data_IF_535867703982
#
_entry.id   IF_535867703982
#
_cell.length_a   1.000
_cell.length_b   1.000
_cell.length_c   1.000
_cell.angle_alpha   90.00
_cell.angle_beta   90.00
_cell.angle_gamma   90.00
#
_symmetry.space_group_name_H-M   'P 1'
#
loop_
_entity.id
_entity.type
_entity.pdbx_description
1 polymer ?
#
# COMPACT_ATOMS: atom_id res chain seq x y z
N UNK A 1 8.98 -6.56 -22.62
CA UNK A 1 9.32 -6.80 -21.81
C UNK A 1 8.68 -8.01 -20.83
N UNK A 2 9.75 -8.89 -20.31
CA UNK A 2 9.51 -10.30 -19.95
C UNK A 2 8.33 -10.82 -18.72
N UNK A 3 7.06 -10.87 -19.16
CA UNK A 3 5.86 -10.97 -18.32
C UNK A 3 6.43 -11.75 -16.81
N UNK A 4 6.67 -11.45 -15.71
CA UNK A 4 6.58 -11.80 -14.32
C UNK A 4 5.82 -12.77 -13.99
N UNK A 5 6.25 -14.26 -13.41
CA UNK A 5 5.76 -15.23 -13.43
C UNK A 5 4.73 -14.51 -12.30
N UNK A 6 3.59 -14.68 -12.75
CA UNK A 6 1.89 -14.37 -11.90
C UNK A 6 2.24 -15.12 -10.49
N UNK A 7 2.61 -14.56 -9.27
CA UNK A 7 1.76 -15.49 -8.14
C UNK A 7 0.56 -15.43 -8.15
N UNK A 8 0.07 -16.28 -7.48
CA UNK A 8 -1.47 -16.31 -6.65
C UNK A 8 -1.62 -15.43 -5.86
N UNK A 9 -2.69 -14.69 -6.45
CA UNK A 9 -3.60 -13.50 -5.74
C UNK A 9 -5.04 -13.49 -5.64
N UNK A 10 -6.03 -13.93 -4.60
CA UNK A 10 -7.35 -13.21 -4.64
C UNK A 10 -7.75 -12.41 -5.34
N UNK A 11 -9.16 -12.25 -5.63
CA UNK A 11 -9.63 -10.89 -5.84
C UNK A 11 -8.74 -9.61 -5.44
N UNK A 12 -9.13 -8.71 -6.08
CA UNK A 12 -8.36 -7.33 -5.84
C UNK A 12 -9.42 -6.90 -4.68
N UNK A 13 -10.58 -6.61 -4.62
CA UNK A 13 -11.03 -6.14 -3.26
C UNK A 13 -10.56 -6.87 -1.87
N UNK A 14 -10.65 -8.32 -1.81
CA UNK A 14 -10.06 -8.81 -0.75
C UNK A 14 -9.00 -8.76 -0.80
N UNK A 15 -7.79 -8.55 -1.45
CA UNK A 15 -6.00 -8.37 -0.98
C UNK A 15 -6.11 -6.48 -0.94
N UNK A 16 -6.66 -5.63 -1.78
CA UNK A 16 -6.91 -4.10 -1.02
C UNK A 16 -7.56 -4.32 0.13
N UNK A 17 -8.26 -5.23 1.17
CA UNK A 17 -8.95 -5.08 2.40
C UNK A 17 -7.75 -5.38 3.17
N UNK A 18 -7.32 -6.61 2.91
CA UNK A 18 -5.92 -7.24 3.52
C UNK A 18 -4.89 -6.13 3.67
N UNK A 19 -4.79 -5.71 2.50
CA UNK A 19 -3.39 -5.01 2.78
C UNK A 19 -3.22 -2.88 2.96
N UNK A 20 -4.65 -2.47 2.38
CA UNK A 20 -4.36 -1.18 2.53
C UNK A 20 -4.86 -0.97 4.48
N UNK A 21 -3.96 -0.37 5.43
CA UNK A 21 -4.51 0.18 6.34
C UNK A 21 -4.90 1.31 6.15
N UNK A 22 -5.62 1.67 7.30
CA UNK A 22 -6.20 3.08 6.87
C UNK A 22 -5.28 3.45 8.57
N UNK A 23 -4.92 4.86 8.07
CA UNK A 23 -4.38 5.61 9.68
C UNK A 23 -5.34 6.02 10.52
N UNK A 24 -5.17 5.44 11.68
CA UNK A 24 -6.07 6.10 13.02
C UNK A 24 -5.20 7.49 13.35
N UNK A 25 -6.42 8.40 13.96
CA UNK A 25 -5.72 9.59 14.26
C UNK A 25 -5.21 9.27 15.76
N UNK A 26 -5.57 8.35 16.32
CA UNK A 26 -5.26 8.05 18.39
C UNK A 26 -4.91 6.80 18.13
N UNK A 27 -3.73 6.26 17.63
CA UNK A 27 -3.56 4.81 18.22
C UNK A 27 -3.20 4.81 19.32
N UNK A 28 -3.04 5.51 20.61
CA UNK A 28 -3.27 5.02 21.68
C UNK A 28 -4.90 4.77 22.23
N UNK A 29 -5.62 5.90 21.65
CA UNK A 29 -6.96 5.66 21.89
C UNK A 29 -7.70 7.34 22.21
N UNK A 30 -9.21 7.43 22.37
CA UNK A 30 -9.53 8.87 22.66
C UNK A 30 -8.41 9.46 23.88
N UNK A 31 -8.50 10.40 23.87
CA UNK A 31 -8.30 11.87 24.51
C UNK A 31 -8.35 11.50 26.06
N UNK A 32 -7.42 10.86 27.21
CA UNK A 32 -7.60 10.24 28.54
C UNK A 32 -8.08 8.59 27.89
N UNK A 33 -7.74 8.28 27.33
CA UNK A 33 -7.84 6.24 27.46
C UNK A 33 -6.99 5.53 28.29
N UNK A 34 -6.87 4.44 29.20
CA UNK A 34 -6.08 3.98 30.23
C UNK A 34 -4.78 3.61 29.48
N UNK A 35 -5.58 3.02 28.08
CA UNK A 35 -4.17 2.44 27.04
C UNK A 35 -2.57 3.10 26.66
N UNK A 36 -2.25 2.60 26.83
CA UNK A 36 -0.47 2.66 26.57
C UNK A 36 0.07 3.69 27.27
N UNK A 37 -0.76 3.40 28.92
CA UNK A 37 -0.03 4.91 29.59
C UNK A 37 1.25 5.07 30.01
N UNK A 38 2.11 3.75 30.14
CA UNK A 38 3.47 3.92 30.23
C UNK A 38 4.39 3.08 29.28
N UNK A 39 3.35 2.99 27.82
CA UNK A 39 4.34 2.19 27.19
C UNK A 39 4.37 2.98 25.91
N UNK A 40 5.20 3.43 24.73
CA UNK A 40 5.30 3.79 23.79
C UNK A 40 4.19 3.74 22.82
N UNK A 41 3.87 4.28 21.61
CA UNK A 41 2.36 4.67 21.04
C UNK A 41 3.52 3.59 19.88
N UNK A 42 2.82 2.74 19.69
CA UNK A 42 3.39 1.73 18.02
C UNK A 42 2.46 1.78 17.34
N UNK A 43 2.55 2.33 15.80
CA UNK A 43 1.56 2.02 14.87
C UNK A 43 0.33 1.35 14.28
N UNK A 44 1.16 0.03 15.06
CA UNK A 44 0.43 -1.20 14.25
C UNK A 44 0.45 -2.09 15.87
N UNK A 45 -0.62 -2.61 15.96
CA UNK A 45 -0.96 -3.94 16.94
C UNK A 45 -0.02 -5.60 16.37
N UNK A 46 -0.25 -5.45 15.16
CA UNK A 46 0.07 -6.43 14.43
C UNK A 46 1.49 -6.28 13.92
N UNK A 47 1.95 -7.45 13.95
CA UNK A 47 3.25 -7.49 12.77
C UNK A 47 2.68 -7.17 11.19
N UNK A 48 3.92 -6.31 10.70
CA UNK A 48 3.50 -5.67 9.09
C UNK A 48 3.65 -7.24 8.60
N UNK A 49 2.73 -7.12 7.15
CA UNK A 49 3.08 -8.24 6.23
C UNK A 49 3.09 -7.64 5.23
N UNK A 50 3.72 -8.50 4.39
CA UNK A 50 4.33 -8.26 3.11
C UNK A 50 3.37 -7.67 2.31
N UNK A 51 3.65 -6.49 1.17
CA UNK A 51 2.85 -5.34 0.90
C UNK A 51 1.66 -4.58 1.36
N UNK A 52 1.58 -4.56 2.82
CA UNK A 52 0.86 -3.67 3.58
C UNK A 52 1.11 -1.99 3.55
N UNK A 53 0.21 -1.08 3.21
CA UNK A 53 0.68 0.24 2.97
C UNK A 53 -0.82 0.70 3.49
N UNK A 54 -0.11 2.00 3.56
CA UNK A 54 -1.95 3.38 4.06
C UNK A 54 -1.99 3.77 2.43
N UNK A 55 -3.05 4.29 2.81
CA UNK A 55 -3.68 5.10 1.47
C UNK A 55 -3.06 6.88 1.29
N UNK A 56 -2.25 6.35 0.44
CA UNK A 56 -1.66 7.91 -0.18
C UNK A 56 -2.38 8.60 -1.47
N UNK A 57 -2.42 10.03 -0.99
CA UNK A 57 -2.99 10.90 -1.66
C UNK A 57 -2.72 10.57 -2.77
N UNK A 58 -0.83 10.71 -3.15
CA UNK A 58 -0.30 11.35 -3.71
C UNK A 58 0.46 9.91 -5.07
N UNK A 59 -0.41 8.97 -4.88
CA UNK A 59 -0.38 7.93 -5.85
C UNK A 59 -1.37 7.50 -6.93
N UNK A 60 -0.94 6.77 -7.77
CA UNK A 60 -1.73 6.91 -9.04
C UNK A 60 -3.13 5.93 -7.91
N UNK A 61 -4.75 6.10 -8.55
CA UNK A 61 -5.87 6.04 -8.56
C UNK A 61 -5.93 4.36 -8.99
N UNK A 62 -6.01 4.40 -10.14
CA UNK A 62 -5.52 3.60 -11.22
C UNK A 62 -4.39 2.87 -11.07
N UNK A 63 -3.83 2.10 -10.21
CA UNK A 63 -2.45 1.52 -11.06
C UNK A 63 -2.21 0.78 -12.15
N UNK A 64 -3.33 -0.03 -12.14
CA UNK A 64 -3.14 -0.94 -13.34
C UNK A 64 -3.19 -0.04 -14.96
N UNK A 65 -4.33 0.89 -15.03
CA UNK A 65 -3.83 1.99 -16.09
C UNK A 65 -2.54 2.38 -16.45
N UNK A 66 -2.08 2.93 -15.59
CA UNK A 66 -1.07 3.57 -15.21
C UNK A 66 0.13 3.09 -15.27
N UNK A 67 0.07 1.37 -15.75
CA UNK A 67 0.98 0.41 -15.97
C UNK A 67 1.84 1.12 -17.27
N UNK A 68 2.94 0.83 -17.00
CA UNK A 68 3.74 1.58 -18.36
C UNK A 68 3.50 3.26 -18.80
N UNK A 69 2.85 3.76 -18.16
CA UNK A 69 2.04 5.33 -18.01
C UNK A 69 2.65 6.09 -17.29
N UNK A 70 4.04 6.15 -17.31
CA UNK A 70 4.76 7.28 -16.25
C UNK A 70 4.50 8.79 -16.67
N UNK A 71 4.26 9.74 -15.55
CA UNK A 71 4.16 10.66 -15.97
C UNK A 71 5.50 11.67 -16.03
N UNK A 72 4.92 12.54 -17.70
CA UNK A 72 6.47 12.99 -18.31
C UNK A 72 6.52 14.55 -17.68
N UNK A 73 6.83 14.64 -16.25
CA UNK A 73 6.67 15.93 -15.63
C UNK A 73 8.54 15.61 -15.10
N UNK A 74 9.01 16.55 -14.96
CA UNK A 74 10.65 16.74 -14.60
C UNK A 74 10.21 16.20 -12.92
N UNK A 75 10.96 15.35 -12.33
CA UNK A 75 11.15 14.50 -11.10
C UNK A 75 9.77 14.22 -10.51
N UNK A 76 8.92 13.37 -11.74
CA UNK A 76 8.37 12.87 -11.38
C UNK A 76 8.20 11.35 -10.33
N UNK A 77 7.83 10.76 -9.88
CA UNK A 77 8.04 9.50 -9.20
C UNK A 77 7.63 8.37 -10.26
N UNK A 78 8.76 7.47 -10.23
CA UNK A 78 8.05 6.06 -10.96
C UNK A 78 6.84 5.56 -10.49
N UNK A 79 6.01 5.07 -11.55
CA UNK A 79 4.72 4.35 -11.30
C UNK A 79 5.19 3.28 -10.26
N UNK A 80 6.23 2.29 -9.71
CA UNK A 80 6.28 1.87 -8.93
C UNK A 80 7.27 1.76 -8.28
N UNK A 81 7.59 1.54 -6.81
CA UNK A 81 8.61 1.65 -5.74
C UNK A 81 9.45 0.67 -5.92
N UNK A 82 9.23 -0.29 -6.37
CA UNK A 82 10.32 -1.90 -6.67
C UNK A 82 10.91 -1.65 -8.00
N UNK A 83 11.77 -1.19 -8.52
CA UNK A 83 12.45 -1.30 -9.39
C UNK A 83 12.61 -2.66 -10.62
N UNK A 84 12.85 -3.55 -9.08
CA UNK A 84 12.63 -4.72 -9.69
C UNK A 84 11.43 -5.78 -10.50
N UNK A 85 10.03 -4.84 -10.07
CA UNK A 85 9.01 -5.28 -10.15
C UNK A 85 8.19 -4.37 -10.95
N UNK A 86 7.45 -4.86 -12.33
CA UNK A 86 6.84 -3.81 -12.89
C UNK A 86 5.55 -4.21 -12.75
N UNK A 87 4.81 -5.00 -12.11
CA UNK A 87 3.39 -4.90 -11.68
C UNK A 87 3.05 -5.60 -10.11
N UNK A 88 2.04 -5.06 -9.73
CA UNK A 88 1.50 -4.94 -8.35
C UNK A 88 0.52 -5.94 -8.16
N UNK A 89 0.30 -7.17 -8.39
CA UNK A 89 -0.59 -7.96 -7.65
C UNK A 89 -1.67 -7.38 -6.88
N UNK A 90 -2.82 -7.35 -6.96
CA UNK A 90 -3.89 -7.97 -7.68
C UNK A 90 -3.79 -7.32 -8.98
N UNK A 91 -3.61 -6.01 -9.05
CA UNK A 91 -3.67 -5.33 -10.49
C UNK A 91 -2.93 -5.29 -11.52
N UNK A 92 -3.33 -6.33 -12.32
CA UNK A 92 -2.41 -6.37 -13.67
C UNK A 92 -3.15 -5.70 -14.85
N UNK A 93 -2.32 -5.31 -15.40
CA UNK A 93 -2.72 -4.68 -16.79
C UNK A 93 -3.39 -5.71 -18.05
N UNK A 94 -3.93 -5.20 -18.42
CA UNK A 94 -4.46 -5.91 -19.46
C UNK A 94 -3.65 -6.67 -21.15
#
# INVERSE_FOLDING_TARGET
MKKEKAQYSDFSNVETQRNFLTPEQLPEGPYGAPRNKETPVINKSSSWKEGQRYYSAFNYEFKSLHQNLERKFPGAHPTHDDPNKNEESPYTGK
#
